data_IF_387903889649
#
_entry.id   IF_387903889649
#
_cell.length_a   1.000
_cell.length_b   1.000
_cell.length_c   1.000
_cell.angle_alpha   90.00
_cell.angle_beta   90.00
_cell.angle_gamma   90.00
#
_symmetry.space_group_name_H-M   'P 1'
#
loop_
_entity.id
_entity.type
_entity.pdbx_description
1 polymer ?
#
# COMPACT_ATOMS: atom_id res chain seq x y z
N UNK A 1 -12.03 -19.02 46.34
CA UNK A 1 -12.14 -19.70 45.06
C UNK A 1 -10.64 -19.31 44.48
N UNK A 2 -10.17 -20.42 43.61
CA UNK A 2 -8.89 -20.00 42.66
C UNK A 2 -9.42 -19.16 41.15
N UNK A 3 -9.36 -17.66 41.34
CA UNK A 3 -9.78 -16.87 40.22
C UNK A 3 -8.91 -17.05 39.06
N UNK A 4 -7.88 -17.95 39.06
CA UNK A 4 -7.13 -18.08 38.04
C UNK A 4 -7.73 -19.21 37.10
N UNK A 5 -8.51 -20.47 38.10
CA UNK A 5 -8.77 -21.46 37.55
C UNK A 5 -10.18 -21.44 36.84
N UNK A 6 -10.69 -20.41 37.29
CA UNK A 6 -12.36 -20.25 37.72
C UNK A 6 -13.15 -19.06 37.52
N UNK A 7 -14.28 -19.24 36.82
CA UNK A 7 -14.80 -18.03 36.90
C UNK A 7 -16.21 -18.23 37.00
N UNK A 8 -17.14 -17.74 38.13
CA UNK A 8 -18.48 -18.07 37.94
C UNK A 8 -19.24 -16.74 37.83
N UNK A 9 -20.27 -16.92 36.95
CA UNK A 9 -20.61 -15.87 36.87
C UNK A 9 -22.58 -16.03 37.56
N UNK A 10 -23.17 -15.60 38.07
CA UNK A 10 -24.45 -15.32 39.02
C UNK A 10 -25.58 -14.40 37.92
N UNK A 11 -26.58 -14.97 37.37
CA UNK A 11 -27.87 -14.18 36.63
C UNK A 11 -26.91 -12.63 35.65
N UNK A 12 -26.11 -13.48 35.20
CA UNK A 12 -25.17 -12.31 33.90
C UNK A 12 -24.16 -11.99 34.86
N UNK A 13 -24.03 -11.81 36.18
CA UNK A 13 -22.86 -11.35 36.93
C UNK A 13 -21.72 -11.76 37.31
N UNK A 14 -20.23 -11.41 37.04
CA UNK A 14 -19.43 -12.27 37.66
C UNK A 14 -18.95 -11.81 38.98
N UNK A 15 -19.23 -13.01 39.86
CA UNK A 15 -19.38 -12.68 40.95
C UNK A 15 -17.68 -13.87 41.68
N UNK A 16 -17.02 -14.27 40.83
CA UNK A 16 -16.16 -14.79 41.49
C UNK A 16 -15.33 -14.16 42.70
N UNK A 17 -14.79 -13.19 42.81
CA UNK A 17 -14.11 -12.83 43.93
C UNK A 17 -14.70 -12.39 45.28
N UNK A 18 -16.08 -12.81 44.93
CA UNK A 18 -16.61 -12.85 46.09
C UNK A 18 -17.11 -14.19 46.71
N UNK A 19 -16.77 -14.83 45.78
CA UNK A 19 -17.32 -16.20 46.46
C UNK A 19 -16.20 -17.31 47.30
N UNK A 20 -16.70 -17.97 47.94
CA UNK A 20 -15.58 -18.61 48.47
C UNK A 20 -16.08 -20.27 48.24
N UNK A 21 -16.79 -21.05 47.49
CA UNK A 21 -17.30 -22.12 46.91
C UNK A 21 -18.67 -22.27 45.74
N UNK A 22 -18.17 -22.62 44.68
CA UNK A 22 -19.58 -22.88 44.01
C UNK A 22 -19.50 -24.48 43.50
N UNK A 23 -20.93 -25.02 44.14
CA UNK A 23 -20.99 -26.61 42.96
C UNK A 23 -22.27 -27.06 43.37
N UNK A 24 -22.42 -27.47 42.11
CA UNK A 24 -23.53 -28.11 41.33
C UNK A 24 -24.08 -29.43 42.20
N UNK A 25 -25.12 -28.89 42.82
CA UNK A 25 -25.74 -30.34 43.69
C UNK A 25 -26.57 -31.32 42.48
N UNK A 26 -26.71 -32.55 42.96
CA UNK A 26 -27.25 -33.39 41.99
C UNK A 26 -28.48 -33.86 42.31
N UNK A 27 -28.63 -33.70 43.43
CA UNK A 27 -29.96 -34.07 44.65
C UNK A 27 -30.73 -33.40 44.41
N UNK A 28 -30.40 -31.83 44.34
CA UNK A 28 -31.41 -30.44 44.57
C UNK A 28 -31.39 -29.94 42.97
N UNK A 29 -31.09 -30.42 41.49
CA UNK A 29 -30.42 -29.88 40.65
C UNK A 29 -30.60 -27.82 40.57
N UNK A 30 -29.44 -28.01 42.18
CA UNK A 30 -29.01 -26.30 41.80
C UNK A 30 -27.60 -26.58 42.47
N UNK A 31 -27.33 -25.23 42.16
CA UNK A 31 -26.00 -24.80 42.05
C UNK A 31 -25.88 -24.27 43.76
N UNK A 32 -25.53 -24.85 44.42
CA UNK A 32 -25.24 -24.01 45.96
C UNK A 32 -23.60 -23.31 46.08
N UNK A 33 -24.00 -21.97 46.35
CA UNK A 33 -23.01 -21.10 46.24
C UNK A 33 -22.66 -20.61 47.54
N UNK A 34 -21.31 -20.36 48.05
CA UNK A 34 -21.18 -20.44 49.49
C UNK A 34 -20.32 -19.20 49.37
N UNK A 35 -20.58 -17.57 49.57
CA UNK A 35 -20.26 -16.10 49.56
C UNK A 35 -19.04 -16.21 50.64
N UNK A 36 -17.95 -15.37 50.54
CA UNK A 36 -16.70 -14.71 51.36
C UNK A 36 -17.76 -14.58 53.18
N UNK A 37 -18.54 -14.07 52.57
CA UNK A 37 -20.02 -13.47 54.04
C UNK A 37 -19.82 -14.53 54.94
N UNK A 38 -19.92 -15.94 55.02
CA UNK A 38 -19.89 -17.17 55.17
C UNK A 38 -21.83 -17.65 54.62
N UNK A 39 -22.47 -16.73 53.54
CA UNK A 39 -23.34 -17.26 53.21
C UNK A 39 -23.97 -18.13 52.25
N UNK A 40 -24.37 -19.30 52.23
CA UNK A 40 -24.94 -19.99 51.14
C UNK A 40 -26.28 -19.75 50.65
N UNK A 41 -26.04 -19.60 49.31
CA UNK A 41 -27.75 -20.12 48.45
C UNK A 41 -27.31 -20.40 47.63
N UNK A 42 -28.89 -21.30 47.04
CA UNK A 42 -28.87 -22.14 46.24
C UNK A 42 -29.73 -21.69 44.82
N UNK A 43 -29.25 -21.16 43.82
CA UNK A 43 -29.55 -21.01 42.76
C UNK A 43 -30.01 -22.10 41.41
N UNK A 44 -30.79 -21.61 40.57
CA UNK A 44 -31.34 -22.46 39.64
C UNK A 44 -30.17 -23.12 38.57
N UNK A 45 -30.57 -24.03 37.87
CA UNK A 45 -29.34 -24.31 36.67
C UNK A 45 -28.63 -23.22 35.70
N UNK A 46 -29.59 -22.56 35.27
CA UNK A 46 -29.62 -21.78 34.68
C UNK A 46 -29.24 -19.91 34.97
N UNK A 47 -29.45 -20.12 36.33
CA UNK A 47 -28.57 -18.75 36.89
C UNK A 47 -26.85 -18.66 37.41
N UNK A 48 -27.00 -19.72 36.94
CA UNK A 48 -25.13 -20.02 37.86
C UNK A 48 -24.66 -20.81 35.89
N UNK A 49 -23.18 -20.11 36.19
CA UNK A 49 -22.79 -20.49 35.50
C UNK A 49 -21.06 -20.64 36.29
N UNK A 50 -20.17 -21.55 35.60
CA UNK A 50 -19.15 -22.16 36.64
C UNK A 50 -18.08 -22.40 35.50
N UNK A 51 -17.09 -21.17 34.84
CA UNK A 51 -16.19 -21.72 33.80
C UNK A 51 -15.22 -22.43 33.82
N UNK A 52 -14.74 -23.27 33.54
CA UNK A 52 -12.86 -23.81 33.90
C UNK A 52 -11.82 -23.97 32.75
N UNK A 53 -10.75 -23.67 32.62
CA UNK A 53 -9.55 -24.30 31.85
C UNK A 53 -9.75 -23.01 31.05
N UNK A 54 -8.97 -21.87 31.46
CA UNK A 54 -9.21 -20.61 30.87
C UNK A 54 -7.65 -20.72 30.23
N UNK A 55 -8.04 -19.87 29.06
CA UNK A 55 -6.74 -19.68 28.06
C UNK A 55 -5.95 -19.08 28.50
N UNK A 56 -4.57 -19.15 28.94
CA UNK A 56 -3.90 -18.03 29.33
C UNK A 56 -2.93 -17.36 28.70
N UNK A 57 -2.83 -16.23 28.31
CA UNK A 57 -2.83 -15.11 27.80
C UNK A 57 -1.28 -14.58 27.61
N UNK A 58 -0.15 -14.26 27.04
CA UNK A 58 1.43 -13.40 27.11
C UNK A 58 0.99 -12.08 27.79
N UNK A 59 0.80 -11.27 28.38
CA UNK A 59 0.25 -10.14 28.73
C UNK A 59 1.04 -8.87 28.17
N UNK A 60 2.50 -9.59 27.47
CA UNK A 60 3.32 -8.58 26.70
C UNK A 60 2.84 -8.57 24.97
N UNK A 61 2.03 -9.78 24.98
CA UNK A 61 0.96 -9.55 23.46
C UNK A 61 -0.15 -8.72 23.49
N UNK A 62 -0.22 -8.09 24.17
CA UNK A 62 -1.86 -7.12 24.29
C UNK A 62 -1.66 -5.73 24.65
N UNK A 63 -2.44 -4.90 24.57
CA UNK A 63 -2.55 -3.85 25.19
C UNK A 63 -4.08 -3.57 25.60
N UNK A 64 -4.08 -3.34 27.11
CA UNK A 64 -6.01 -3.27 27.63
C UNK A 64 -5.59 -2.03 27.60
N UNK A 65 -7.16 -1.47 27.50
CA UNK A 65 -7.39 -0.11 28.34
C UNK A 65 -9.23 -0.23 28.49
N UNK A 66 -9.61 0.32 28.64
CA UNK A 66 -11.18 0.65 29.69
C UNK A 66 -11.31 2.19 29.63
N UNK A 67 -12.34 2.40 29.22
CA UNK A 67 -12.70 4.36 29.15
C UNK A 67 -11.17 4.69 28.61
N UNK A 68 -10.93 4.39 27.51
CA UNK A 68 -9.69 5.30 27.18
C UNK A 68 -8.42 5.38 28.26
N UNK A 69 -8.61 4.36 29.26
CA UNK A 69 -7.51 4.18 30.21
C UNK A 69 -6.74 2.91 29.99
N UNK A 70 -5.36 3.17 29.83
CA UNK A 70 -4.50 1.96 29.52
C UNK A 70 -4.30 1.39 30.74
N UNK A 71 -4.40 -0.10 31.16
CA UNK A 71 -3.48 -0.66 32.00
C UNK A 71 -2.17 -0.54 31.94
N UNK A 72 -1.57 -0.96 33.20
CA UNK A 72 -0.17 -0.93 33.00
C UNK A 72 0.45 -2.15 33.93
N UNK A 73 1.28 -2.66 33.81
CA UNK A 73 1.60 -3.77 34.93
C UNK A 73 0.83 -4.90 34.94
N UNK A 74 0.54 -5.50 34.11
CA UNK A 74 -0.21 -7.11 33.35
C UNK A 74 0.42 -7.68 33.57
N UNK A 75 0.62 -8.53 34.63
CA UNK A 75 1.36 -9.79 35.33
C UNK A 75 1.14 -10.94 34.47
N UNK A 76 -0.39 -11.32 34.67
CA UNK A 76 -0.94 -12.37 34.01
C UNK A 76 -2.20 -12.44 33.22
N UNK A 77 -3.04 -12.40 32.20
CA UNK A 77 -3.88 -12.89 31.77
C UNK A 77 -4.77 -13.96 31.40
N UNK A 78 -6.58 -14.11 31.74
CA UNK A 78 -6.42 -15.72 31.51
C UNK A 78 -8.02 -15.34 31.28
N UNK A 79 -8.28 -16.07 30.26
CA UNK A 79 -9.30 -15.84 29.01
C UNK A 79 -10.64 -17.04 29.52
N UNK A 80 -11.76 -17.03 29.59
CA UNK A 80 -12.37 -17.83 30.11
C UNK A 80 -13.58 -17.38 29.43
N UNK A 81 -14.29 -18.58 28.56
CA UNK A 81 -14.82 -18.57 27.21
C UNK A 81 -16.33 -19.25 27.80
N UNK A 82 -17.32 -18.67 27.21
CA UNK A 82 -18.94 -19.20 27.40
C UNK A 82 -19.65 -18.82 25.66
N UNK A 83 -19.66 -19.68 25.09
CA UNK A 83 -20.50 -19.49 24.01
C UNK A 83 -19.43 -18.67 23.34
N UNK A 84 -20.73 -17.50 22.82
CA UNK A 84 -19.47 -16.16 21.97
C UNK A 84 -19.36 -15.20 22.92
N UNK A 85 -19.58 -15.53 24.22
CA UNK A 85 -18.84 -14.61 25.34
C UNK A 85 -17.59 -15.06 25.61
N UNK A 86 -16.85 -13.40 26.18
CA UNK A 86 -14.98 -14.26 27.06
C UNK A 86 -15.17 -13.08 27.95
N UNK A 87 -14.48 -13.63 29.36
CA UNK A 87 -14.10 -13.03 30.13
C UNK A 87 -12.84 -12.87 30.71
N UNK A 88 -12.34 -11.58 30.97
CA UNK A 88 -11.03 -11.77 31.05
C UNK A 88 -10.41 -11.18 32.37
N UNK A 89 -9.68 -12.25 32.68
CA UNK A 89 -9.47 -11.93 34.37
C UNK A 89 -8.15 -11.62 33.94
N UNK A 90 -8.04 -10.46 35.29
CA UNK A 90 -6.74 -9.61 35.06
C UNK A 90 -5.89 -9.42 36.03
N UNK A 91 -5.10 -10.06 36.09
CA UNK A 91 -4.06 -9.83 37.49
C UNK A 91 -2.59 -8.54 36.93
N UNK A 92 -2.34 -7.91 38.10
CA UNK A 92 -1.77 -6.68 37.93
C UNK A 92 -0.54 -6.98 38.93
N UNK A 93 0.36 -6.10 38.75
CA UNK A 93 2.02 -6.49 39.74
C UNK A 93 1.99 -5.97 40.92
N UNK A 94 1.12 -5.13 41.31
CA UNK A 94 0.34 -4.97 42.60
C UNK A 94 -0.23 -5.57 43.08
N UNK A 95 -0.37 -6.92 42.99
CA UNK A 95 -1.10 -8.35 43.26
C UNK A 95 -2.56 -8.08 42.95
N UNK A 96 -2.86 -6.82 42.78
CA UNK A 96 -4.88 -6.53 42.53
C UNK A 96 -4.88 -7.27 41.44
N UNK A 97 -6.20 -8.20 41.72
CA UNK A 97 -7.05 -8.95 40.28
C UNK A 97 -8.72 -8.47 39.96
N UNK A 98 -8.76 -8.19 38.77
CA UNK A 98 -10.17 -7.87 38.32
C UNK A 98 -10.52 -8.39 37.10
N UNK A 99 -11.92 -8.73 37.05
CA UNK A 99 -12.78 -9.85 36.46
C UNK A 99 -13.18 -8.23 34.97
N UNK A 100 -13.10 -8.73 33.73
CA UNK A 100 -13.99 -7.90 32.84
C UNK A 100 -14.46 -8.98 31.87
N UNK A 101 -15.83 -7.93 30.96
CA UNK A 101 -16.20 -8.51 29.68
C UNK A 101 -15.23 -8.01 28.70
N UNK A 102 -14.81 -8.88 27.66
CA UNK A 102 -14.50 -8.62 26.68
C UNK A 102 -15.05 -7.62 26.22
N UNK A 103 -16.37 -7.46 25.97
CA UNK A 103 -16.46 -6.25 25.28
C UNK A 103 -16.34 -4.49 25.87
N UNK A 104 -16.79 -4.66 27.16
CA UNK A 104 -16.27 -4.09 28.16
C UNK A 104 -14.46 -3.04 27.97
N UNK A 105 -13.92 -3.89 27.21
CA UNK A 105 -11.95 -3.49 26.95
C UNK A 105 -11.57 -3.42 25.75
N UNK A 106 -11.09 -2.48 25.48
CA UNK A 106 -10.53 -2.14 24.02
C UNK A 106 -9.48 -2.99 24.49
N UNK A 107 -8.55 -3.68 23.19
CA UNK A 107 -7.93 -4.61 23.21
C UNK A 107 -7.01 -4.56 21.64
N UNK A 108 -5.59 -4.30 22.01
CA UNK A 108 -4.58 -4.15 21.08
C UNK A 108 -3.84 -5.28 20.83
N UNK A 109 -4.10 -6.33 20.04
CA UNK A 109 -3.00 -7.66 20.21
C UNK A 109 -1.58 -6.93 18.96
N UNK A 110 -0.76 -7.67 19.62
CA UNK A 110 0.38 -7.48 19.02
C UNK A 110 0.74 -8.84 17.54
N UNK A 111 1.33 -7.99 17.01
CA UNK A 111 1.14 -8.84 15.35
C UNK A 111 2.58 -10.23 15.77
N UNK A 112 3.30 -10.02 16.44
CA UNK A 112 4.51 -11.11 16.86
C UNK A 112 3.60 -12.14 17.50
N UNK A 113 1.98 -11.91 18.08
CA UNK A 113 1.12 -12.97 18.65
C UNK A 113 1.19 -13.74 17.40
N UNK A 114 0.94 -13.99 16.05
CA UNK A 114 0.93 -14.40 14.97
C UNK A 114 2.32 -15.37 14.37
N UNK A 115 2.37 -16.60 14.23
CA UNK A 115 4.08 -17.36 14.16
C UNK A 115 4.14 -16.61 12.60
N UNK A 116 4.02 -16.38 11.94
CA UNK A 116 4.57 -15.55 10.76
C UNK A 116 5.33 -14.74 10.81
N UNK A 117 4.26 -13.39 11.76
CA UNK A 117 5.36 -12.35 11.75
C UNK A 117 6.39 -12.80 12.98
N UNK A 118 5.98 -13.36 14.06
CA UNK A 118 7.21 -13.51 15.15
C UNK A 118 8.61 -14.25 14.78
N UNK A 119 7.99 -15.14 13.79
CA UNK A 119 9.14 -16.07 13.14
C UNK A 119 9.76 -14.94 12.16
N UNK A 120 9.36 -14.21 11.54
CA UNK A 120 10.44 -13.26 10.87
C UNK A 120 10.64 -12.02 11.62
N UNK A 121 10.34 -11.80 13.06
CA UNK A 121 10.51 -10.95 13.85
C UNK A 121 11.79 -11.52 14.37
N UNK A 122 11.92 -12.82 14.96
CA UNK A 122 13.14 -13.70 15.93
C UNK A 122 14.65 -14.12 14.61
N UNK A 123 14.31 -13.95 13.29
CA UNK A 123 15.34 -14.12 12.29
C UNK A 123 15.99 -12.50 11.84
N UNK A 124 15.34 -11.52 12.12
CA UNK A 124 15.72 -10.31 12.40
C UNK A 124 16.61 -9.93 13.16
N UNK A 125 15.74 -10.36 14.55
CA UNK A 125 16.46 -10.15 15.88
C UNK A 125 17.92 -10.93 15.63
N UNK A 126 18.33 -12.30 15.33
CA UNK A 126 19.17 -12.97 14.80
C UNK A 126 20.47 -12.19 14.03
N UNK A 127 19.94 -11.66 13.34
CA UNK A 127 20.57 -11.05 12.10
C UNK A 127 21.52 -9.87 13.05
N UNK A 128 20.53 -8.96 13.66
CA UNK A 128 20.89 -8.02 14.42
C UNK A 128 21.78 -7.82 15.28
N UNK A 129 22.10 -9.60 16.24
CA UNK A 129 22.65 -9.97 16.99
C UNK A 129 24.61 -10.45 16.48
N UNK A 130 24.33 -10.36 15.16
CA UNK A 130 25.33 -10.68 14.38
C UNK A 130 26.37 -10.00 13.65
N UNK A 131 25.61 -8.10 13.96
CA UNK A 131 26.12 -6.81 13.54
C UNK A 131 27.14 -6.69 14.47
N UNK A 132 28.26 -6.37 14.02
CA UNK A 132 29.39 -5.53 14.69
C UNK A 132 29.21 -3.96 15.05
N UNK A 133 27.87 -3.44 14.85
CA UNK A 133 27.87 -2.32 15.17
C UNK A 133 27.79 -2.07 16.77
N UNK A 134 28.67 -1.26 17.45
CA UNK A 134 28.67 -1.24 18.70
C UNK A 134 28.94 -0.05 19.10
N UNK A 135 28.43 0.36 20.10
CA UNK A 135 28.53 1.64 20.92
C UNK A 135 29.88 1.76 21.28
N UNK A 136 30.78 2.84 21.01
CA UNK A 136 31.94 2.76 21.09
C UNK A 136 32.79 3.14 22.48
N UNK A 137 31.48 3.77 23.48
CA UNK A 137 32.39 4.25 25.07
C UNK A 137 31.66 2.55 25.84
N UNK A 138 30.22 1.85 25.21
CA UNK A 138 30.16 0.67 25.97
C UNK A 138 30.79 -0.76 25.48
N UNK A 139 30.71 -0.39 24.54
CA UNK A 139 31.21 -1.57 23.26
C UNK A 139 30.30 -2.62 23.10
N UNK A 140 29.00 -2.33 23.48
CA UNK A 140 27.69 -2.71 23.63
C UNK A 140 27.06 -3.33 22.40
N UNK A 141 26.70 -4.12 22.03
CA UNK A 141 26.27 -4.20 20.26
C UNK A 141 24.15 -3.42 20.19
N UNK A 142 24.46 -2.26 19.95
CA UNK A 142 23.80 -1.23 19.47
C UNK A 142 21.96 -1.97 19.04
N UNK A 143 22.09 -2.39 17.82
CA UNK A 143 20.79 -3.35 17.30
C UNK A 143 20.45 -4.67 18.03
N UNK A 144 21.38 -5.59 18.72
CA UNK A 144 20.52 -6.67 19.28
C UNK A 144 19.92 -5.72 20.69
N UNK A 145 20.77 -4.60 21.23
CA UNK A 145 19.93 -4.18 22.75
C UNK A 145 18.41 -3.24 22.18
N UNK A 146 18.09 -2.72 20.72
CA UNK A 146 17.61 -2.16 20.83
C UNK A 146 16.21 -3.41 19.92
N UNK A 147 16.17 -4.30 19.66
CA UNK A 147 15.46 -5.65 19.21
C UNK A 147 14.78 -6.28 20.96
N UNK A 148 16.22 -6.58 21.57
CA UNK A 148 15.62 -7.04 22.82
C UNK A 148 14.65 -5.83 23.54
N UNK A 149 14.22 -4.81 23.59
CA UNK A 149 13.20 -3.75 23.97
C UNK A 149 11.98 -4.05 23.43
N UNK A 150 12.10 -4.74 21.86
CA UNK A 150 10.74 -4.69 21.68
C UNK A 150 9.65 -5.68 21.69
N UNK A 151 8.92 -5.83 22.39
CA UNK A 151 8.24 -6.54 23.11
C UNK A 151 6.83 -6.67 22.67
N UNK A 152 6.23 -5.68 21.74
CA UNK A 152 5.02 -5.85 21.21
C UNK A 152 5.50 -4.59 20.00
N UNK A 153 4.47 -5.22 18.99
CA UNK A 153 4.63 -4.21 17.93
C UNK A 153 2.82 -4.62 17.31
N UNK A 154 2.15 -3.33 17.43
CA UNK A 154 0.75 -3.37 16.39
C UNK A 154 0.56 -3.56 15.64
N UNK A 155 -0.63 -3.78 15.46
CA UNK A 155 -0.78 -4.00 13.45
C UNK A 155 -0.81 -3.47 12.80
N UNK A 156 -0.91 -2.15 13.55
CA UNK A 156 -1.49 -0.67 12.48
C UNK A 156 0.11 -0.09 11.89
N UNK A 157 0.97 -0.52 12.48
CA UNK A 157 2.60 0.22 12.58
C UNK A 157 2.99 -0.25 11.12
N UNK A 158 4.08 0.10 10.75
CA UNK A 158 4.78 -0.33 9.86
C UNK A 158 5.84 -1.18 10.01
N UNK A 159 6.33 -1.75 10.99
CA UNK A 159 6.79 -2.64 11.20
C UNK A 159 6.39 -3.73 10.83
N UNK A 160 4.84 -4.07 11.35
CA UNK A 160 3.91 -5.02 11.42
C UNK A 160 3.94 -5.88 10.39
N UNK A 161 3.29 -4.50 9.09
CA UNK A 161 3.09 -5.09 7.48
C UNK A 161 4.85 -4.85 7.20
N UNK A 162 5.59 -5.00 7.64
CA UNK A 162 7.23 -5.41 7.35
C UNK A 162 7.39 -6.80 7.71
N UNK A 163 6.37 -7.08 8.66
CA UNK A 163 6.77 -8.70 9.30
C UNK A 163 6.17 -9.62 8.53
N UNK A 164 4.52 -9.15 8.10
CA UNK A 164 3.77 -9.90 7.57
C UNK A 164 3.07 -9.20 6.76
N UNK A 165 3.95 -9.03 5.35
CA UNK A 165 2.99 -8.27 3.95
C UNK A 165 1.16 -8.37 3.84
N UNK A 166 0.79 -9.41 4.52
CA UNK A 166 -0.52 -9.68 4.22
C UNK A 166 -1.33 -8.91 5.09
N UNK A 167 -0.82 -7.86 6.10
CA UNK A 167 -1.59 -6.59 6.60
C UNK A 167 -1.36 -5.26 6.07
N UNK A 168 -0.64 -5.78 4.72
CA UNK A 168 -0.86 -4.47 4.18
C UNK A 168 -2.37 -4.13 3.53
N UNK A 169 -3.53 -3.28 3.54
CA UNK A 169 -4.37 -2.91 3.56
C UNK A 169 -4.14 -1.60 2.53
N UNK A 170 -4.44 -1.62 1.57
CA UNK A 170 -4.65 -0.33 0.89
C UNK A 170 -5.54 0.43 1.56
N UNK A 171 -5.30 1.26 2.40
CA UNK A 171 -5.98 2.33 3.30
C UNK A 171 -5.50 3.48 2.70
N UNK A 172 -6.89 3.92 1.20
CA UNK A 172 -7.12 5.31 0.72
C UNK A 172 -7.84 5.99 2.14
N UNK A 173 -6.96 6.72 2.37
CA UNK A 173 -7.03 8.17 3.01
C UNK A 173 -8.16 9.05 2.44
N UNK A 174 -9.35 9.17 3.06
CA UNK A 174 -11.26 9.49 2.11
C UNK A 174 -10.56 10.56 1.71
N UNK A 175 -9.66 11.49 1.79
CA UNK A 175 -9.94 12.50 0.87
C UNK A 175 -8.18 12.56 0.32
N UNK A 176 -8.41 12.74 -1.20
CA UNK A 176 -7.26 13.46 -1.96
C UNK A 176 -6.39 14.06 -1.38
N UNK A 177 -4.89 13.60 -1.11
CA UNK A 177 -4.06 14.58 -0.73
C UNK A 177 -3.46 15.33 -2.00
N UNK A 178 -3.05 16.73 -1.63
CA UNK A 178 -2.79 17.61 -2.33
C UNK A 178 -1.66 18.05 -1.91
N UNK A 179 -0.72 17.56 -2.21
CA UNK A 179 0.50 17.42 -2.30
C UNK A 179 1.34 19.35 -3.00
N UNK A 180 2.30 19.73 -1.75
CA UNK A 180 3.21 20.41 -2.35
C UNK A 180 4.41 20.51 -2.70
N UNK A 181 5.02 21.64 -3.46
CA UNK A 181 6.37 21.06 -4.38
C UNK A 181 7.31 22.50 -4.27
N UNK A 182 7.65 22.83 -3.05
CA UNK A 182 8.64 24.25 -3.35
C UNK A 182 9.77 24.19 -3.56
N UNK A 183 10.35 22.51 -3.66
CA UNK A 183 11.13 22.21 -4.51
C UNK A 183 11.26 21.72 -5.85
N UNK A 184 9.77 22.16 -6.73
CA UNK A 184 9.75 21.78 -7.81
C UNK A 184 9.31 20.26 -7.78
N UNK A 185 8.93 19.71 -9.08
CA UNK A 185 8.83 18.37 -9.84
C UNK A 185 8.65 18.36 -11.11
N UNK A 186 8.66 16.52 -11.05
CA UNK A 186 8.41 16.20 -12.49
C UNK A 186 7.53 15.34 -12.28
N UNK A 187 6.57 14.51 -13.18
CA UNK A 187 5.38 13.69 -13.20
C UNK A 187 6.31 12.67 -12.41
N UNK A 188 6.86 11.70 -12.48
CA UNK A 188 7.26 10.90 -11.68
C UNK A 188 7.71 11.30 -9.77
N UNK A 189 7.89 12.21 -9.63
CA UNK A 189 8.15 13.06 -8.48
C UNK A 189 7.01 13.72 -7.88
N UNK A 190 5.90 13.98 -8.81
CA UNK A 190 4.56 14.18 -8.07
C UNK A 190 4.25 13.26 -7.85
N UNK A 191 3.76 11.88 -8.28
CA UNK A 191 3.01 10.54 -7.94
C UNK A 191 4.08 10.11 -6.84
N UNK A 192 5.62 10.43 -6.69
CA UNK A 192 6.03 9.44 -5.88
C UNK A 192 5.55 10.60 -4.26
N UNK A 193 5.69 11.59 -4.49
CA UNK A 193 5.43 12.55 -2.88
C UNK A 193 3.94 12.20 -2.86
N UNK A 194 3.30 12.05 -3.74
CA UNK A 194 1.21 11.72 -3.10
C UNK A 194 1.18 10.39 -2.81
N UNK A 195 2.47 9.23 -3.57
CA UNK A 195 2.36 8.11 -2.86
C UNK A 195 2.73 7.80 -1.47
N UNK A 196 4.52 8.99 -1.40
CA UNK A 196 4.25 8.78 0.54
C UNK A 196 3.13 9.51 1.35
N UNK A 197 2.32 10.32 0.87
CA UNK A 197 1.78 10.68 1.84
C UNK A 197 1.07 10.57 1.95
N UNK A 198 -0.22 9.62 1.19
CA UNK A 198 -1.14 8.74 0.84
C UNK A 198 -0.75 7.31 1.51
N UNK A 199 0.35 7.40 1.55
CA UNK A 199 0.41 6.01 1.95
C UNK A 199 0.98 5.50 2.89
N UNK A 200 1.07 4.43 4.23
CA UNK A 200 1.91 3.83 5.29
C UNK A 200 3.52 3.78 4.67
N UNK A 201 3.82 2.82 3.90
CA UNK A 201 4.89 2.49 3.00
C UNK A 201 5.21 2.80 1.89
N UNK A 202 6.10 3.56 1.48
CA UNK A 202 6.12 3.78 0.14
C UNK A 202 7.54 3.11 -0.47
N UNK A 203 7.64 2.88 -1.57
CA UNK A 203 9.17 2.36 -2.45
C UNK A 203 9.29 3.56 -3.43
N UNK A 204 10.38 4.36 -2.93
CA UNK A 204 10.68 5.28 -4.28
C UNK A 204 12.51 4.80 -5.42
N UNK A 205 12.22 4.00 -6.12
CA UNK A 205 13.27 3.92 -6.54
C UNK A 205 13.78 4.43 -7.96
N UNK A 206 15.03 4.44 -8.21
CA UNK A 206 15.59 5.87 -9.34
C UNK A 206 16.76 5.45 -9.40
N UNK A 207 17.74 6.02 -10.66
CA UNK A 207 19.11 5.97 -10.92
C UNK A 207 19.27 6.70 -10.14
N UNK A 208 21.05 7.39 -10.42
CA UNK A 208 21.24 8.83 -9.80
C UNK A 208 20.82 9.41 -10.67
N UNK A 209 20.79 10.60 -10.18
CA UNK A 209 20.75 12.04 -11.35
C UNK A 209 19.06 12.03 -11.45
N UNK A 210 17.96 11.47 -11.14
CA UNK A 210 16.59 11.25 -11.39
C UNK A 210 16.01 12.19 -10.15
N UNK A 211 16.48 12.84 -9.40
CA UNK A 211 15.88 13.86 -8.23
C UNK A 211 15.49 13.35 -7.06
N UNK A 212 15.94 12.37 -7.30
CA UNK A 212 15.66 11.18 -5.27
C UNK A 212 15.74 12.59 -4.75
N UNK A 213 16.44 13.08 -4.15
CA UNK A 213 16.69 14.30 -2.94
C UNK A 213 15.68 15.53 -3.05
N UNK A 214 15.48 15.61 -4.19
CA UNK A 214 14.36 16.67 -4.66
C UNK A 214 13.42 16.27 -4.14
N UNK A 215 12.49 14.85 -4.32
CA UNK A 215 11.66 14.38 -3.92
C UNK A 215 11.84 14.49 -2.56
N UNK A 216 12.97 14.09 -2.07
CA UNK A 216 12.86 13.77 -0.03
C UNK A 216 12.58 14.81 0.59
N UNK A 217 12.89 16.07 -0.23
CA UNK A 217 12.66 17.40 0.25
C UNK A 217 11.44 18.06 0.16
N UNK A 218 10.33 17.32 -0.81
CA UNK A 218 9.57 17.73 -1.05
C UNK A 218 8.39 16.82 0.11
N UNK A 219 8.50 15.72 -0.07
CA UNK A 219 8.17 14.83 1.23
C UNK A 219 8.36 15.44 2.90
N UNK A 220 9.90 16.21 3.22
CA UNK A 220 9.72 16.46 4.24
C UNK A 220 8.69 17.88 4.21
N UNK A 221 8.90 18.97 3.14
CA UNK A 221 7.87 20.07 3.41
C UNK A 221 6.20 19.56 3.22
N UNK A 222 5.86 18.63 3.14
CA UNK A 222 4.42 18.05 3.09
C UNK A 222 4.08 17.36 4.63
N UNK A 223 5.52 16.85 5.09
CA UNK A 223 5.17 16.47 6.21
C UNK A 223 5.18 17.60 7.46
N UNK A 224 6.06 18.49 7.58
CA UNK A 224 6.24 19.87 8.18
C UNK A 224 4.95 20.53 8.36
N UNK A 225 4.56 20.70 6.78
CA UNK A 225 2.74 21.47 6.84
C UNK A 225 2.20 20.65 7.31
N UNK A 226 1.52 19.11 7.80
CA UNK A 226 1.35 18.67 8.49
C UNK A 226 1.44 18.99 10.07
N UNK A 227 2.26 19.39 10.66
CA UNK A 227 2.96 19.79 12.02
C UNK A 227 3.46 18.89 12.44
N UNK A 228 4.03 17.85 11.38
CA UNK A 228 4.48 16.66 12.24
C UNK A 228 6.01 16.46 12.47
N UNK A 229 7.08 15.92 12.45
CA UNK A 229 8.31 15.74 12.64
C UNK A 229 8.55 14.09 11.50
N UNK A 230 9.75 14.48 10.95
CA UNK A 230 10.99 13.80 9.84
C UNK A 230 11.82 13.04 10.34
N UNK A 231 11.98 11.77 10.26
CA UNK A 231 13.69 11.81 10.91
C UNK A 231 13.83 11.06 9.00
N UNK A 232 15.20 10.98 8.94
CA UNK A 232 15.89 10.82 7.62
C UNK A 232 17.22 9.74 8.15
N UNK A 233 17.06 8.66 7.80
CA UNK A 233 17.97 7.52 8.24
C UNK A 233 18.70 7.10 7.39
N UNK A 234 20.08 6.60 6.92
CA UNK A 234 21.14 6.08 5.86
C UNK A 234 22.11 5.83 6.72
N UNK A 235 22.31 4.65 6.11
CA UNK A 235 23.83 3.95 6.34
C UNK A 235 25.15 4.45 5.89
N UNK A 236 24.94 5.96 5.09
CA UNK A 236 25.82 6.45 4.44
C UNK A 236 25.46 8.20 5.30
N UNK A 237 26.93 8.79 5.50
CA UNK A 237 26.62 9.76 6.30
C UNK A 237 25.93 10.91 5.24
N UNK A 238 27.01 10.99 4.15
CA UNK A 238 26.73 11.69 2.99
C UNK A 238 25.23 12.12 2.47
N UNK A 239 24.61 11.00 2.38
CA UNK A 239 23.20 10.80 1.74
C UNK A 239 22.35 11.73 2.54
N UNK A 240 22.69 11.84 3.91
CA UNK A 240 21.62 12.51 5.09
C UNK A 240 22.62 13.98 5.07
N UNK A 241 23.68 13.98 4.94
CA UNK A 241 24.46 15.36 4.59
C UNK A 241 24.08 16.14 3.80
N UNK A 242 23.78 15.33 2.53
CA UNK A 242 23.55 16.14 1.16
C UNK A 242 22.10 16.63 1.49
N UNK A 243 20.97 16.47 1.83
CA UNK A 243 19.94 17.00 2.20
C UNK A 243 19.96 17.72 3.27
N UNK A 244 20.59 17.65 4.08
CA UNK A 244 20.82 18.90 5.26
C UNK A 244 21.48 20.25 4.42
N UNK A 245 22.71 20.18 3.75
CA UNK A 245 23.35 20.94 2.66
C UNK A 245 22.05 21.81 1.92
N UNK A 246 21.50 20.88 1.11
CA UNK A 246 20.38 21.50 0.30
C UNK A 246 19.36 22.23 1.42
N UNK A 247 19.11 21.86 1.89
CA UNK A 247 17.88 22.59 3.36
C UNK A 247 18.50 23.69 3.53
N UNK A 248 20.16 23.72 3.90
CA UNK A 248 20.36 24.68 4.62
C UNK A 248 21.10 25.66 3.13
N UNK A 249 20.88 25.31 2.30
CA UNK A 249 21.78 26.12 0.78
C UNK A 249 20.95 27.90 1.29
N UNK A 250 21.75 29.14 0.60
CA UNK A 250 21.08 30.19 0.54
C UNK A 250 19.87 30.82 0.06
N UNK A 251 19.74 29.83 -1.13
CA UNK A 251 18.05 29.78 -1.82
C UNK A 251 17.21 29.55 -0.95
N UNK A 252 17.62 28.10 0.36
CA UNK A 252 16.03 27.97 1.25
C UNK A 252 16.18 28.57 2.74
N UNK A 253 17.47 28.36 3.00
CA UNK A 253 17.82 28.53 4.09
C UNK A 253 16.98 27.95 5.90
N UNK A 254 16.86 26.80 5.24
CA UNK A 254 16.10 26.02 6.21
C UNK A 254 16.83 25.17 7.36
N UNK A 255 17.57 25.57 7.48
CA UNK A 255 19.16 24.67 7.91
C UNK A 255 18.39 25.05 9.86
N UNK A 256 18.00 25.65 10.16
CA UNK A 256 17.26 25.63 11.34
C UNK A 256 16.15 24.89 11.95
N UNK A 257 15.89 24.46 10.97
CA UNK A 257 14.52 22.68 11.18
C UNK A 257 15.24 21.48 11.18
N UNK A 258 16.38 21.73 11.30
CA UNK A 258 17.15 20.44 11.31
C UNK A 258 18.21 20.22 12.21
N UNK A 259 17.79 18.54 12.40
CA UNK A 259 19.33 18.32 13.89
C UNK A 259 20.13 17.27 13.21
N UNK A 260 21.20 16.90 13.35
CA UNK A 260 22.28 15.99 12.92
C UNK A 260 22.25 15.23 13.85
N UNK A 261 21.54 14.55 13.75
CA UNK A 261 21.71 13.57 15.52
C UNK A 261 22.39 12.04 15.47
N UNK A 262 22.84 12.16 13.99
CA UNK A 262 23.78 10.16 13.87
C UNK A 262 25.02 9.89 14.46
N UNK A 263 25.53 11.04 15.33
CA UNK A 263 26.30 10.27 15.90
C UNK A 263 26.43 10.93 17.38
N UNK A 264 27.40 10.79 18.18
CA UNK A 264 27.55 11.11 19.35
C UNK A 264 28.17 12.55 19.47
N UNK A 265 29.26 12.79 18.54
CA UNK A 265 29.95 13.56 18.05
C UNK A 265 28.98 15.03 17.31
N UNK A 266 28.08 14.47 16.19
CA UNK A 266 27.29 15.74 15.68
C UNK A 266 25.99 15.72 17.09
N UNK A 267 26.03 14.84 17.89
CA UNK A 267 24.95 15.43 18.70
C UNK A 267 25.67 16.60 19.77
N UNK A 268 26.73 16.14 20.28
CA UNK A 268 27.48 17.18 21.18
C UNK A 268 27.55 18.71 20.04
N UNK A 269 28.03 18.23 18.75
CA UNK A 269 27.88 19.70 17.96
C UNK A 269 26.66 20.44 18.12
N UNK A 270 25.47 19.23 17.72
CA UNK A 270 24.13 20.46 17.57
C UNK A 270 24.39 21.11 19.12
N UNK A 271 24.32 20.52 20.12
CA UNK A 271 24.02 20.79 21.11
C UNK A 271 24.62 22.18 21.50
N UNK A 272 26.10 22.24 21.14
CA UNK A 272 27.10 23.28 21.30
C UNK A 272 26.72 24.42 20.31
N UNK A 273 26.43 24.28 19.00
CA UNK A 273 26.00 25.27 18.44
C UNK A 273 24.54 25.58 18.26
N UNK A 274 23.92 24.99 19.48
CA UNK A 274 22.78 25.40 19.31
C UNK A 274 22.67 27.04 20.17
N UNK A 275 21.99 28.26 18.68
CA UNK A 275 22.10 29.36 19.13
C UNK A 275 20.71 29.72 20.06
N UNK A 276 20.76 30.69 21.10
CA UNK A 276 19.56 30.90 21.92
C UNK A 276 18.13 31.82 20.48
N UNK A 277 19.19 32.46 19.90
CA UNK A 277 18.24 33.18 18.66
C UNK A 277 17.72 32.09 17.75
N UNK A 278 16.19 32.47 17.91
CA UNK A 278 15.76 32.06 16.51
C UNK A 278 16.24 32.79 15.34
N UNK A 279 15.97 32.45 13.81
CA UNK A 279 15.99 33.47 13.16
C UNK A 279 14.70 34.55 12.68
N UNK A 280 14.73 35.45 12.35
CA UNK A 280 13.79 36.47 12.55
C UNK A 280 12.40 36.19 11.40
N UNK A 281 11.37 35.84 11.79
CA UNK A 281 10.34 35.56 11.17
C UNK A 281 9.45 36.33 10.87
N UNK A 282 10.10 37.60 11.35
CA UNK A 282 9.28 39.01 10.64
C UNK A 282 8.75 39.62 9.32
N UNK A 283 9.65 38.86 8.57
CA UNK A 283 9.62 38.56 7.19
C UNK A 283 9.21 37.90 6.25
N UNK A 284 8.72 36.95 7.28
CA UNK A 284 7.84 35.44 6.74
C UNK A 284 6.24 35.66 7.29
N UNK A 285 5.47 36.29 7.63
CA UNK A 285 4.47 36.81 7.75
C UNK A 285 3.86 37.62 6.64
N UNK A 286 2.91 36.40 5.76
CA UNK A 286 2.05 36.49 4.80
C UNK A 286 1.01 37.53 5.12
N UNK A 287 0.48 38.40 4.76
CA UNK A 287 -1.02 38.96 5.10
C UNK A 287 -1.97 38.37 4.76
N UNK A 288 -1.69 37.56 3.84
CA UNK A 288 -2.76 36.40 3.69
C UNK A 288 -3.55 35.56 4.66
N UNK A 289 -4.67 35.10 4.48
CA UNK A 289 -5.57 34.20 4.69
C UNK A 289 -5.03 32.80 4.37
N UNK A 290 -4.50 31.94 5.67
CA UNK A 290 -3.62 30.64 5.13
C UNK A 290 -5.29 29.50 4.47
N UNK A 291 -6.29 29.57 4.71
CA UNK A 291 -7.47 29.20 4.01
C UNK A 291 -7.67 29.41 2.74
N UNK A 292 -6.99 30.60 1.69
CA UNK A 292 -6.96 31.33 0.62
C UNK A 292 -6.12 31.17 -0.15
N UNK A 293 -4.54 30.71 0.83
CA UNK A 293 -3.08 29.89 -0.04
C UNK A 293 -3.74 28.38 0.02
N UNK A 294 -4.39 28.34 1.04
CA UNK A 294 -5.03 26.37 0.61
C UNK A 294 -5.54 26.43 -0.68
N UNK A 295 -6.72 26.61 -0.94
CA UNK A 295 -7.29 27.23 -1.92
C UNK A 295 -6.15 27.30 -3.52
N UNK A 296 -5.45 28.70 -3.10
CA UNK A 296 -4.96 28.76 -4.57
C UNK A 296 -3.76 27.14 -4.69
N UNK A 297 -3.32 26.99 -3.77
CA UNK A 297 -2.06 25.63 -3.60
C UNK A 297 -3.20 24.24 -4.08
N UNK A 298 -4.42 24.11 -3.86
CA UNK A 298 -5.32 23.15 -4.41
C UNK A 298 -5.55 23.25 -5.86
N UNK A 299 -6.29 24.33 -6.38
CA UNK A 299 -6.33 24.94 -7.84
C UNK A 299 -4.75 24.73 -8.62
N UNK A 300 -3.59 25.19 -8.23
CA UNK A 300 -3.07 24.73 -8.66
C UNK A 300 -2.27 23.86 -9.07
N UNK A 301 -2.31 23.24 -7.95
CA UNK A 301 -1.91 21.71 -8.20
C UNK A 301 -2.82 20.57 -8.92
N UNK A 302 -4.01 20.78 -8.86
CA UNK A 302 -4.66 20.16 -10.25
C UNK A 302 -4.82 20.85 -11.62
N UNK A 303 -4.28 21.97 -11.75
CA UNK A 303 -3.76 22.37 -12.87
C UNK A 303 -2.83 21.86 -13.39
N UNK A 304 -1.55 21.72 -12.12
CA UNK A 304 -0.41 20.68 -12.79
C UNK A 304 -0.26 19.36 -13.14
N UNK A 305 -1.19 18.84 -12.13
CA UNK A 305 -1.23 17.36 -12.25
C UNK A 305 -2.29 16.99 -14.17
N UNK A 306 -3.42 18.14 -14.64
CA UNK A 306 -4.12 18.18 -15.51
C UNK A 306 -2.89 18.02 -16.43
N UNK A 307 -2.05 18.92 -16.75
CA UNK A 307 -0.22 19.50 -17.82
C UNK A 307 0.17 18.02 -17.81
N UNK A 308 0.71 17.40 -16.48
CA UNK A 308 0.98 15.93 -15.89
C UNK A 308 1.07 14.89 -17.56
N UNK A 309 -0.73 14.52 -16.96
CA UNK A 309 -1.63 13.67 -17.85
C UNK A 309 -1.60 14.14 -19.05
N UNK A 310 -2.05 14.98 -19.49
CA UNK A 310 -1.63 15.94 -20.93
C UNK A 310 -0.23 15.80 -21.95
N UNK A 311 0.86 15.50 -21.19
CA UNK A 311 2.20 14.97 -21.66
C UNK A 311 2.43 13.70 -21.76
N UNK A 312 1.97 12.81 -21.03
CA UNK A 312 1.68 12.09 -20.56
C UNK A 312 1.57 11.18 -21.53
N UNK A 313 0.10 11.74 -21.90
CA UNK A 313 -0.39 10.98 -23.19
C UNK A 313 -0.38 11.46 -24.42
N UNK A 314 0.65 12.56 -24.84
CA UNK A 314 1.20 12.66 -25.81
C UNK A 314 2.36 12.21 -26.24
N UNK A 315 3.16 12.02 -25.49
CA UNK A 315 4.17 10.87 -25.22
C UNK A 315 4.44 9.33 -25.73
N UNK A 316 2.63 9.21 -25.16
CA UNK A 316 2.08 7.89 -25.47
C UNK A 316 1.61 7.92 -27.05
N UNK A 317 1.28 9.00 -27.27
CA UNK A 317 0.94 8.94 -28.82
C UNK A 317 1.73 9.43 -29.78
N UNK A 318 3.10 9.97 -29.43
CA UNK A 318 4.26 10.04 -30.03
C UNK A 318 5.14 8.88 -30.24
N UNK A 319 4.99 8.04 -29.36
CA UNK A 319 5.66 6.65 -29.52
C UNK A 319 4.79 6.06 -30.27
N UNK A 320 3.49 5.70 -30.04
CA UNK A 320 2.53 5.24 -31.34
C UNK A 320 3.28 5.31 -32.77
N UNK A 321 2.73 6.89 -33.10
CA UNK A 321 2.96 7.67 -34.25
C UNK A 321 4.38 6.75 -34.61
N UNK A 322 5.50 6.85 -34.21
CA UNK A 322 6.78 6.44 -34.37
C UNK A 322 6.54 4.76 -34.66
N UNK A 323 5.84 3.83 -33.64
CA UNK A 323 5.63 2.66 -33.66
C UNK A 323 5.45 2.20 -35.43
N UNK A 324 4.30 3.09 -35.58
CA UNK A 324 3.53 2.96 -37.03
C UNK A 324 3.98 3.62 -37.99
N UNK A 325 4.80 4.67 -38.13
CA UNK A 325 5.61 5.32 -39.16
C UNK A 325 6.74 4.38 -39.56
N UNK A 326 7.27 3.90 -38.63
CA UNK A 326 8.22 2.52 -39.27
C UNK A 326 7.76 1.32 -39.67
N UNK A 327 6.22 0.97 -39.39
CA UNK A 327 6.11 -0.42 -39.95
C UNK A 327 5.13 0.40 -41.50
N UNK A 328 4.88 1.58 -41.43
CA UNK A 328 4.59 1.83 -42.76
C UNK A 328 5.38 1.21 -44.10
N UNK A 329 7.17 2.40 -43.37
CA UNK A 329 8.33 1.96 -44.15
C UNK A 329 8.03 0.69 -44.79
N UNK A 330 8.37 -0.44 -43.40
CA UNK A 330 8.63 -1.76 -43.71
C UNK A 330 7.45 -1.94 -44.56
N UNK A 331 6.17 -1.98 -44.36
CA UNK A 331 4.99 -2.21 -45.40
C UNK A 331 5.48 -2.00 -46.79
N UNK A 332 5.57 -0.31 -47.19
CA UNK A 332 6.04 -0.42 -48.54
C UNK A 332 7.19 -0.70 -49.18
N UNK A 333 8.16 -1.21 -48.68
CA UNK A 333 9.48 -2.01 -48.74
C UNK A 333 8.51 -3.35 -49.06
N UNK A 334 8.21 -4.20 -48.35
CA UNK A 334 7.46 -5.76 -48.40
C UNK A 334 6.40 -5.46 -49.71
N UNK A 335 5.70 -3.92 -50.13
CA UNK A 335 4.55 -3.95 -51.27
C UNK A 335 5.73 -3.91 -51.95
N UNK A 336 6.55 -3.20 -52.43
CA UNK A 336 7.66 -3.00 -53.56
C UNK A 336 7.98 -4.18 -53.73
N UNK A 337 8.41 -5.30 -52.65
CA UNK A 337 9.34 -6.86 -52.70
C UNK A 337 8.33 -7.56 -53.28
N UNK A 338 6.99 -7.60 -52.83
CA UNK A 338 6.08 -8.78 -53.29
C UNK A 338 5.26 -8.64 -54.18
N UNK A 339 5.43 -7.48 -55.34
CA UNK A 339 4.95 -7.07 -56.63
C UNK A 339 3.00 -7.07 -56.06
N UNK A 340 2.67 -7.03 -55.24
CA UNK A 340 1.33 -6.85 -54.63
C UNK A 340 0.72 -5.64 -55.54
N UNK A 341 -0.38 -5.90 -55.92
CA UNK A 341 -0.96 -5.05 -56.70
C UNK A 341 -2.39 -4.37 -55.91
N UNK A 342 -2.02 -3.44 -54.83
CA UNK A 342 -3.28 -3.02 -53.93
C UNK A 342 -4.66 -2.46 -54.81
N UNK A 343 -4.51 -1.90 -56.16
CA UNK A 343 -5.42 -1.56 -56.61
C UNK A 343 -5.73 -2.30 -57.43
N UNK A 344 -5.76 -3.38 -57.33
CA UNK A 344 -6.86 -5.04 -58.32
C UNK A 344 -7.66 -5.13 -57.76
N UNK A 345 -8.23 -5.00 -56.50
CA UNK A 345 -9.67 -5.39 -55.96
C UNK A 345 -10.38 -4.22 -55.66
N UNK A 346 -11.54 -4.08 -56.21
CA UNK A 346 -12.88 -3.40 -56.23
C UNK A 346 -13.61 -3.93 -55.14
N UNK A 347 -13.78 -3.15 -53.84
CA UNK A 347 -14.46 -3.09 -52.80
C UNK A 347 -15.69 -1.77 -53.01
N UNK A 348 -17.48 -2.21 -52.74
CA UNK A 348 -18.42 -1.22 -52.59
C UNK A 348 -18.27 -0.31 -51.07
N UNK A 349 -17.74 -1.06 -50.35
CA UNK A 349 -17.59 -0.42 -48.76
C UNK A 349 -16.72 -0.33 -48.58
N UNK A 350 -16.55 0.72 -47.60
CA UNK A 350 -14.58 0.66 -47.29
C UNK A 350 -14.71 -0.51 -45.65
N UNK A 351 -13.78 -1.15 -45.67
CA UNK A 351 -13.80 -1.94 -44.49
C UNK A 351 -12.92 -1.52 -43.74
N UNK A 352 -13.34 -1.73 -42.77
CA UNK A 352 -12.44 -1.62 -41.34
C UNK A 352 -11.35 -2.61 -41.28
N UNK A 353 -10.40 -2.37 -40.16
CA UNK A 353 -9.63 -3.36 -39.91
C UNK A 353 -9.50 -4.63 -39.63
N UNK A 354 -10.09 -5.06 -38.71
CA UNK A 354 -11.00 -5.92 -38.10
C UNK A 354 -11.85 -6.64 -38.66
N UNK A 355 -12.79 -6.25 -40.22
CA UNK A 355 -12.87 -6.79 -41.22
C UNK A 355 -11.87 -7.67 -42.29
N UNK A 356 -10.73 -6.66 -42.59
CA UNK A 356 -10.04 -7.21 -43.02
C UNK A 356 -8.80 -8.16 -42.75
N UNK A 357 -8.59 -8.19 -41.04
CA UNK A 357 -8.30 -9.25 -41.06
C UNK A 357 -8.62 -10.50 -40.46
N UNK A 358 -10.32 -10.56 -40.71
CA UNK A 358 -10.98 -12.07 -40.96
C UNK A 358 -10.94 -11.84 -42.11
N UNK A 359 -11.06 -11.24 -43.10
CA UNK A 359 -11.17 -11.72 -44.74
C UNK A 359 -9.32 -12.43 -44.84
N UNK A 360 -8.87 -11.83 -44.52
CA UNK A 360 -7.37 -11.87 -44.65
C UNK A 360 -7.56 -13.61 -44.24
N UNK A 361 -7.91 -14.09 -42.65
CA UNK A 361 -7.42 -15.64 -42.56
C UNK A 361 -8.64 -16.08 -42.59
N UNK A 362 -9.82 -16.22 -43.25
CA UNK A 362 -10.77 -17.27 -44.18
C UNK A 362 -9.93 -17.42 -45.30
N UNK A 363 -9.22 -16.55 -45.87
CA UNK A 363 -8.16 -16.73 -47.11
C UNK A 363 -7.48 -17.87 -46.88
N UNK A 364 -6.56 -17.81 -45.80
CA UNK A 364 -5.52 -18.64 -45.49
C UNK A 364 -6.01 -20.17 -45.00
N UNK A 365 -7.20 -20.52 -44.23
CA UNK A 365 -7.95 -21.43 -44.40
C UNK A 365 -8.38 -22.03 -45.30
N UNK A 366 -8.91 -21.07 -46.57
CA UNK A 366 -9.22 -21.86 -47.92
C UNK A 366 -8.55 -22.84 -48.60
N UNK A 367 -6.92 -21.47 -48.44
CA UNK A 367 -5.81 -21.68 -49.00
C UNK A 367 -5.03 -23.54 -48.19
N UNK A 368 -5.84 -23.60 -47.01
CA UNK A 368 -4.33 -24.83 -46.65
C UNK A 368 -5.41 -25.79 -46.93
N UNK A 369 -6.84 -25.90 -46.81
CA UNK A 369 -7.53 -26.97 -47.34
C UNK A 369 -7.49 -27.55 -48.82
N UNK A 370 -6.85 -26.29 -49.55
CA UNK A 370 -6.45 -26.80 -51.19
C UNK A 370 -7.80 -26.49 -51.83
N UNK A 371 -9.14 -26.04 -51.14
CA UNK A 371 -10.36 -25.75 -51.51
C UNK A 371 -10.19 -24.81 -52.70
N UNK A 372 -10.64 -24.29 -53.94
CA UNK A 372 -11.11 -23.43 -54.64
C UNK A 372 -12.60 -22.99 -54.37
N UNK A 373 -12.07 -21.56 -54.22
CA UNK A 373 -12.86 -20.41 -53.44
C UNK A 373 -14.16 -20.84 -54.05
N UNK A 374 -15.05 -21.54 -53.33
CA UNK A 374 -16.25 -21.61 -53.39
C UNK A 374 -17.50 -20.86 -53.65
N UNK A 375 -18.47 -21.23 -54.32
CA UNK A 375 -19.77 -19.94 -54.39
C UNK A 375 -20.21 -19.61 -53.04
N UNK A 376 -20.51 -20.07 -51.83
CA UNK A 376 -20.92 -19.87 -50.52
C UNK A 376 -20.03 -18.50 -50.27
N UNK A 377 -18.60 -18.69 -50.46
CA UNK A 377 -17.66 -17.93 -50.08
C UNK A 377 -17.68 -16.35 -50.87
N UNK A 378 -17.97 -16.85 -52.02
CA UNK A 378 -17.97 -15.16 -52.90
C UNK A 378 -18.95 -14.52 -52.86
N UNK A 379 -20.50 -15.25 -52.14
CA UNK A 379 -21.41 -14.59 -51.50
C UNK A 379 -20.98 -13.87 -50.34
N UNK A 380 -20.63 -14.89 -49.77
CA UNK A 380 -20.43 -14.19 -48.08
C UNK A 380 -20.09 -13.01 -48.37
N UNK A 381 -18.58 -13.12 -48.62
CA UNK A 381 -17.41 -12.23 -49.10
C UNK A 381 -18.26 -10.64 -50.14
N UNK A 382 -19.32 -11.24 -50.72
CA UNK A 382 -19.63 -9.94 -51.52
C UNK A 382 -20.76 -9.13 -50.42
N UNK A 383 -21.83 -10.10 -49.80
CA UNK A 383 -22.85 -9.85 -48.91
C UNK A 383 -22.40 -8.93 -47.72
N UNK A 384 -20.85 -9.83 -47.33
CA UNK A 384 -20.53 -9.12 -45.87
C UNK A 384 -19.64 -8.11 -46.22
N UNK A 385 -18.80 -8.05 -46.94
CA UNK A 385 -17.52 -7.26 -47.14
C UNK A 385 -17.39 -6.59 -48.37
N UNK A 386 -18.89 -6.58 -49.57
CA UNK A 386 -18.79 -5.83 -50.34
C UNK A 386 -17.47 -6.39 -51.64
N UNK A 387 -16.65 -7.27 -51.81
CA UNK A 387 -16.15 -7.89 -52.62
C UNK A 387 -16.56 -7.88 -53.75
N UNK A 388 -16.57 -7.25 -55.07
CA UNK A 388 -17.07 -7.52 -56.16
C UNK A 388 -16.15 -8.01 -57.50
N UNK A 389 -14.52 -7.69 -56.88
CA UNK A 389 -14.03 -8.33 -58.60
C UNK A 389 -13.04 -9.39 -57.69
N UNK A 390 -12.78 -10.43 -58.30
CA UNK A 390 -12.10 -11.44 -58.34
C UNK A 390 -11.45 -12.17 -59.27
N UNK A 391 -11.10 -11.03 -60.02
CA UNK A 391 -10.09 -11.36 -61.19
C UNK A 391 -9.16 -11.89 -60.89
N UNK A 392 -8.10 -11.79 -59.27
CA UNK A 392 -6.86 -11.78 -58.75
C UNK A 392 -7.29 -13.31 -58.67
N UNK A 393 -8.05 -13.07 -58.11
CA UNK A 393 -8.32 -14.84 -56.67
C UNK A 393 -8.48 -15.92 -57.85
N UNK A 394 -8.47 -15.74 -59.27
CA UNK A 394 -8.70 -16.79 -60.05
C UNK A 394 -7.74 -17.21 -60.47
N UNK A 395 -6.68 -16.38 -60.72
CA UNK A 395 -5.19 -17.05 -60.95
C UNK A 395 -3.77 -17.63 -60.23
N UNK A 396 -3.68 -16.93 -58.95
CA UNK A 396 -2.83 -17.14 -57.55
C UNK A 396 -3.32 -17.09 -56.01
N UNK A 397 -4.18 -18.20 -55.34
CA UNK A 397 -3.95 -18.28 -54.05
C UNK A 397 -3.40 -17.52 -53.12
N UNK A 398 -1.71 -17.62 -53.41
CA UNK A 398 -0.84 -16.76 -52.38
C UNK A 398 -1.30 -15.09 -52.65
N UNK A 399 -1.07 -14.74 -54.05
CA UNK A 399 -1.57 -13.37 -53.90
C UNK A 399 -2.72 -12.71 -53.84
N UNK A 400 -3.46 -13.48 -53.62
CA UNK A 400 -5.12 -13.45 -52.87
C UNK A 400 -4.72 -13.28 -51.75
N UNK A 401 -3.67 -13.44 -50.78
CA UNK A 401 -3.38 -14.10 -49.35
C UNK A 401 -2.79 -12.96 -49.01
N UNK A 402 -1.79 -12.64 -50.01
CA UNK A 402 -0.89 -11.42 -50.07
C UNK A 402 -1.61 -10.11 -50.18
N UNK A 403 -2.16 -10.13 -50.72
CA UNK A 403 -3.27 -8.71 -51.17
C UNK A 403 -4.36 -8.04 -49.82
N UNK A 404 -4.76 -9.43 -49.45
CA UNK A 404 -5.82 -9.18 -48.04
C UNK A 404 -5.08 -9.16 -47.24
N UNK A 405 -3.76 -9.43 -46.69
CA UNK A 405 -2.63 -9.04 -45.67
C UNK A 405 -2.60 -7.46 -45.47
N UNK A 406 -1.74 -7.09 -47.33
CA UNK A 406 -1.59 -5.59 -47.75
C UNK A 406 -2.74 -4.77 -47.31
N UNK A 407 -4.10 -5.10 -47.71
CA UNK A 407 -5.14 -4.10 -46.98
C UNK A 407 -5.54 -4.08 -45.66
N UNK A 408 -5.07 -4.95 -44.74
CA UNK A 408 -5.42 -4.80 -43.71
C UNK A 408 -4.19 -4.23 -42.85
N UNK A 409 -2.87 -4.18 -43.74
CA UNK A 409 -1.72 -3.22 -42.90
C UNK A 409 -2.08 -1.88 -43.16
N UNK A 410 -2.59 -1.46 -44.88
CA UNK A 410 -3.24 -0.21 -44.81
C UNK A 410 -4.10 0.52 -44.35
N UNK A 411 -4.91 -0.70 -43.94
CA UNK A 411 -6.37 -0.31 -43.22
C UNK A 411 -5.91 0.61 -41.57
N UNK A 412 -5.16 -0.64 -41.12
CA UNK A 412 -4.19 0.41 -40.03
C UNK A 412 -3.49 1.40 -39.78
N UNK A 413 -2.94 1.56 -40.84
CA UNK A 413 -2.33 2.74 -41.26
C UNK A 413 -3.42 4.32 -41.52
N UNK A 414 -4.50 3.91 -42.30
CA UNK A 414 -5.24 5.00 -42.16
C UNK A 414 -6.63 5.35 -41.20
N UNK A 415 -5.85 4.12 -39.99
CA UNK A 415 -6.87 4.84 -38.93
C UNK A 415 -5.91 5.45 -37.86
N UNK A 416 -4.33 5.77 -38.08
CA UNK A 416 -3.74 6.88 -37.56
C UNK A 416 -3.40 7.71 -38.06
N UNK A 417 -4.11 8.01 -39.65
CA UNK A 417 -3.78 9.71 -39.89
C UNK A 417 -4.70 10.66 -39.87
N UNK A 418 -6.09 10.26 -38.97
CA UNK A 418 -6.38 11.61 -38.20
C UNK A 418 -5.97 11.56 -36.89
N UNK A 419 -4.92 11.49 -36.64
CA UNK A 419 -4.37 11.25 -35.30
C UNK A 419 -2.99 12.04 -35.26
N UNK A 420 -2.36 12.11 -36.72
CA UNK A 420 -1.23 13.08 -37.44
C UNK A 420 -1.52 14.28 -37.64
N UNK A 421 -3.00 14.37 -38.07
CA UNK A 421 -3.06 15.96 -37.99
C UNK A 421 -3.69 15.91 -36.91
N UNK A 422 -3.72 16.14 -35.99
CA UNK A 422 -4.39 16.39 -34.72
C UNK A 422 -3.36 16.70 -33.42
N UNK A 423 -1.95 16.18 -33.86
CA UNK A 423 -0.45 16.56 -33.27
C UNK A 423 0.32 16.91 -33.86
#
# INVERSE_FOLDING_TARGET
MNTRCYMVIIKGEIKTSEIMSCGYNRNTQKWDVKFNNGKTYSYAYLNVEKLTDPEVLNPNMYRISREGREFFDVNAIYVFRSGSESYWHICFGDGSERDYRRNDLHIIESCLAQSQSSNVFEYIKQIAGLSNLKNEETGEKLLSKKFDKISFVGSDVALAKYLNPSLLQEKRIGREYIPIFPFGCNNSQYKAVKNAMENQISVIQGPPGTGKTQTILNIIANILMQGKTVQIVSNNNSATENVYEKLSSPKYNLGFVAATLGSSKNKKLFVEHQDAAYPDFSSWKTGEDPSVLQKGIAEQSSQLKSVFDKQEKLACLRQELSQLVTEQEYFNQYVKESDVHTDSIKFKKKLSSKQWMVLWQESQLISEEKTAIGFWFKLKALFKYGVTDWSISKRDISKRITTFQAMYYLSLIHISEPTRQEA
#
